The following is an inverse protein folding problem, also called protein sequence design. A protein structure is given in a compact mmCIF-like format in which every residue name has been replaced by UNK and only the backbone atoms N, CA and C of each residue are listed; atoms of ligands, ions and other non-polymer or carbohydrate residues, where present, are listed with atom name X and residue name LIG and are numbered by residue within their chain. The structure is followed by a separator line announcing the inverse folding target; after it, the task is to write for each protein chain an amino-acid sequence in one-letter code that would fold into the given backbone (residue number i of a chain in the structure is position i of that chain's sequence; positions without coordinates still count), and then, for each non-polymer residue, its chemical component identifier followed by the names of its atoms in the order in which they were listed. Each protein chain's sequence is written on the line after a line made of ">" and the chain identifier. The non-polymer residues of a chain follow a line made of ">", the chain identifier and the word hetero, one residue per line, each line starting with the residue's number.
data_IF_942551246864
#
_entry.id   IF_942551246864
#
_cell.length_a   1.000
_cell.length_b   1.000
_cell.length_c   1.000
_cell.angle_alpha   90.00
_cell.angle_beta   90.00
_cell.angle_gamma   90.00
#
_symmetry.space_group_name_H-M   'P 1'
#
loop_
_entity.id
_entity.type
_entity.pdbx_description
1 polymer ?
#
# COMPACT_ATOMS: atom_id res chain seq x y z
N UNK A 1 -17.08 -39.96 9.67
CA UNK A 1 -16.81 -38.93 9.51
C UNK A 1 -17.46 -37.63 9.68
N UNK A 2 -17.22 -36.52 10.32
CA UNK A 2 -17.92 -35.68 10.88
C UNK A 2 -17.82 -34.40 9.83
N UNK A 3 -19.10 -33.85 9.60
CA UNK A 3 -18.98 -32.83 8.55
C UNK A 3 -19.49 -31.68 9.43
N UNK A 4 -18.56 -31.26 9.24
CA UNK A 4 -17.77 -29.58 9.88
C UNK A 4 -18.67 -28.73 9.54
N UNK A 5 -18.33 -28.19 8.37
CA UNK A 5 -19.78 -27.13 7.80
C UNK A 5 -20.46 -27.89 6.40
N UNK A 6 -21.22 -27.20 6.38
CA UNK A 6 -22.84 -27.45 5.32
C UNK A 6 -23.30 -25.95 4.91
N UNK A 7 -22.60 -26.05 3.30
CA UNK A 7 -22.66 -24.60 2.70
C UNK A 7 -24.09 -25.06 1.41
N UNK A 8 -25.44 -24.84 1.33
CA UNK A 8 -26.08 -25.74 0.71
C UNK A 8 -26.34 -27.32 0.58
N UNK A 9 -26.14 -28.25 -0.52
CA UNK A 9 -25.83 -29.49 -0.61
C UNK A 9 -24.73 -30.17 -0.02
N UNK A 10 -24.07 -28.96 -0.38
CA UNK A 10 -22.01 -29.44 -0.52
C UNK A 10 -21.76 -29.51 1.36
N UNK A 11 -21.84 -30.84 1.99
CA UNK A 11 -21.08 -31.15 3.27
C UNK A 11 -19.40 -30.90 3.14
N UNK A 12 -19.28 -30.32 3.78
CA UNK A 12 -17.19 -29.70 3.99
C UNK A 12 -16.13 -30.97 5.22
N UNK A 13 -16.38 -31.59 5.22
CA UNK A 13 -15.29 -32.28 6.09
C UNK A 13 -14.14 -31.73 6.49
N UNK A 14 -13.66 -32.25 7.55
CA UNK A 14 -11.94 -31.42 8.24
C UNK A 14 -10.85 -31.53 6.94
N UNK A 15 -10.78 -32.50 6.56
CA UNK A 15 -9.80 -32.94 5.74
C UNK A 15 -10.06 -31.85 3.94
N UNK A 16 -11.27 -31.46 4.04
CA UNK A 16 -11.51 -30.44 2.67
C UNK A 16 -10.99 -29.52 3.23
N UNK A 17 -11.45 -28.97 4.12
CA UNK A 17 -10.92 -27.43 4.44
C UNK A 17 -9.49 -26.99 4.10
N UNK A 18 -8.89 -27.36 4.16
CA UNK A 18 -7.42 -26.69 3.95
C UNK A 18 -7.19 -26.98 2.36
N UNK A 19 -7.64 -27.92 1.37
CA UNK A 19 -7.24 -27.77 0.11
C UNK A 19 -8.59 -27.24 -0.37
N UNK A 20 -9.87 -26.84 0.13
CA UNK A 20 -10.80 -24.97 -0.44
C UNK A 20 -10.02 -24.14 0.20
N UNK A 21 -9.44 -23.50 1.17
CA UNK A 21 -8.54 -22.65 1.51
C UNK A 21 -7.84 -22.70 0.02
N UNK A 22 -6.69 -23.48 0.18
CA UNK A 22 -5.76 -23.50 -0.98
C UNK A 22 -6.31 -23.50 -2.51
N UNK A 23 -7.06 -24.24 -2.93
CA UNK A 23 -8.21 -23.32 -4.16
C UNK A 23 -8.69 -22.30 -4.38
N UNK A 24 -9.12 -21.68 -3.40
CA UNK A 24 -9.17 -20.16 -3.41
C UNK A 24 -8.83 -18.93 -3.20
N UNK A 25 -7.47 -19.29 -2.79
CA UNK A 25 -6.16 -18.75 -2.76
C UNK A 25 -6.42 -17.69 -1.40
N UNK A 26 -7.04 -18.34 -0.42
CA UNK A 26 -7.20 -18.35 0.86
C UNK A 26 -6.22 -18.44 1.96
N UNK A 27 -5.18 -19.20 1.93
CA UNK A 27 -4.07 -19.87 2.78
C UNK A 27 -3.12 -18.44 2.61
N UNK A 28 -2.36 -17.86 2.23
CA UNK A 28 -1.63 -16.36 2.39
C UNK A 28 -2.53 -15.48 3.47
N UNK A 29 -4.03 -15.36 2.93
CA UNK A 29 -4.61 -14.40 3.97
C UNK A 29 -4.59 -15.13 5.76
N UNK A 30 -4.66 -16.75 5.44
CA UNK A 30 -4.83 -16.89 6.70
C UNK A 30 -3.19 -17.26 7.56
N UNK A 31 -2.60 -16.89 6.86
CA UNK A 31 -1.22 -17.36 7.89
C UNK A 31 -0.55 -15.75 7.79
N UNK A 32 -0.90 -15.28 7.05
CA UNK A 32 -1.05 -13.56 7.59
C UNK A 32 -1.79 -13.48 9.19
N UNK A 33 -2.57 -13.63 9.05
CA UNK A 33 -3.54 -13.56 10.43
C UNK A 33 -2.71 -14.07 11.30
N UNK A 34 -2.36 -15.40 11.28
CA UNK A 34 -1.55 -16.24 12.36
C UNK A 34 -0.56 -15.95 12.75
N UNK A 35 0.07 -15.32 11.86
CA UNK A 35 1.44 -14.70 11.66
C UNK A 35 1.28 -13.40 12.85
N UNK A 36 0.16 -12.66 12.64
CA UNK A 36 -0.24 -11.11 13.42
C UNK A 36 -0.55 -11.55 14.54
N UNK A 37 -1.44 -12.40 14.82
CA UNK A 37 -1.94 -12.99 16.09
C UNK A 37 -0.69 -13.65 17.23
N UNK A 38 0.24 -14.39 16.67
CA UNK A 38 1.42 -14.67 17.54
C UNK A 38 2.37 -13.29 17.75
N UNK A 39 2.67 -12.30 17.06
CA UNK A 39 3.56 -11.18 16.90
C UNK A 39 2.67 -10.38 17.77
N UNK A 40 1.21 -9.96 18.21
CA UNK A 40 0.55 -9.33 19.02
C UNK A 40 0.18 -10.09 20.54
N UNK A 41 0.24 -11.17 20.89
CA UNK A 41 0.00 -12.47 21.49
C UNK A 41 0.17 -11.94 23.05
N UNK A 42 1.76 -11.28 23.15
CA UNK A 42 1.98 -10.64 24.02
C UNK A 42 1.35 -8.87 24.60
N UNK A 43 0.88 -8.77 23.94
CA UNK A 43 0.89 -7.16 23.96
C UNK A 43 -0.78 -7.37 24.99
N UNK A 44 -0.92 -6.29 25.98
CA UNK A 44 -2.10 -6.39 26.82
C UNK A 44 -2.45 -5.07 26.47
N UNK A 45 -4.24 -4.93 26.67
CA UNK A 45 -4.99 -3.53 26.65
C UNK A 45 -5.43 -3.60 28.06
N UNK A 46 -5.33 -2.11 28.44
CA UNK A 46 -6.30 -1.38 30.13
C UNK A 46 -7.36 -1.53 29.67
N UNK A 47 -8.34 -1.81 30.55
CA UNK A 47 -9.64 -1.64 30.81
C UNK A 47 -10.23 -0.80 30.24
N UNK A 48 -9.66 0.76 29.79
CA UNK A 48 -10.29 1.56 29.20
C UNK A 48 -10.43 1.30 27.70
N UNK A 49 -9.37 0.76 27.51
CA UNK A 49 -9.13 0.20 25.81
C UNK A 49 -10.01 -0.91 25.43
N UNK A 50 -10.30 -1.48 26.13
CA UNK A 50 -11.25 -2.91 26.21
C UNK A 50 -12.73 -2.28 26.18
N UNK A 51 -13.30 -1.36 26.89
CA UNK A 51 -14.15 -1.30 26.72
C UNK A 51 -14.96 0.15 25.57
N UNK A 52 -14.16 0.86 25.56
CA UNK A 52 -14.09 1.50 23.84
C UNK A 52 -14.23 0.20 22.89
N UNK A 53 -13.26 -0.62 22.57
CA UNK A 53 -13.31 -1.52 21.66
C UNK A 53 -14.74 -1.90 21.64
N UNK A 54 -15.03 -2.79 22.43
CA UNK A 54 -16.65 -3.22 22.96
C UNK A 54 -17.65 -2.66 22.51
N UNK A 55 -17.70 -1.04 22.93
CA UNK A 55 -18.93 -0.07 22.47
C UNK A 55 -18.71 0.28 21.03
N UNK A 56 -17.29 0.17 20.45
CA UNK A 56 -17.62 0.79 19.12
C UNK A 56 -18.03 -0.64 18.30
N UNK A 57 -17.35 -1.96 18.96
CA UNK A 57 -17.94 -2.81 17.78
C UNK A 57 -19.70 -3.15 18.23
N UNK A 58 -19.84 -3.18 19.32
CA UNK A 58 -21.34 -3.34 19.58
C UNK A 58 -22.38 -2.35 18.77
N UNK A 59 -21.74 -0.80 18.61
CA UNK A 59 -22.38 -0.22 17.94
C UNK A 59 -22.79 -0.09 16.51
N UNK A 60 -21.17 -0.71 15.56
CA UNK A 60 -20.71 -0.84 14.37
C UNK A 60 -21.43 -1.94 13.61
N UNK A 61 -22.25 -3.12 14.52
CA UNK A 61 -22.61 -4.56 14.46
C UNK A 61 -24.24 -4.49 15.05
N UNK A 62 -24.69 -2.53 15.02
CA UNK A 62 -26.21 -2.60 16.16
C UNK A 62 -26.27 -3.44 16.92
N UNK A 63 -25.48 -4.15 17.74
CA UNK A 63 -25.89 -5.02 18.73
C UNK A 63 -26.00 -4.06 20.14
N UNK A 64 -27.30 -4.64 20.67
CA UNK A 64 -27.89 -3.78 21.33
C UNK A 64 -28.27 -4.84 22.94
N UNK A 65 -28.55 -5.98 22.33
CA UNK A 65 -28.68 -6.39 23.97
C UNK A 65 -28.02 -8.14 23.61
N UNK A 66 -28.23 -9.10 24.43
CA UNK A 66 -27.27 -10.18 24.66
C UNK A 66 -27.71 -11.71 23.17
N UNK A 67 -29.19 -11.18 23.24
CA UNK A 67 -29.99 -11.98 22.53
C UNK A 67 -29.43 -12.04 20.75
N UNK A 68 -29.05 -10.84 20.54
CA UNK A 68 -28.48 -10.20 19.02
C UNK A 68 -26.78 -10.73 19.35
N UNK A 69 -26.11 -10.19 20.08
CA UNK A 69 -24.50 -11.02 19.96
C UNK A 69 -24.80 -12.54 19.77
N UNK A 70 -25.73 -13.39 20.68
CA UNK A 70 -25.47 -14.84 20.72
C UNK A 70 -25.77 -14.96 18.58
N UNK A 71 -26.83 -14.44 18.13
CA UNK A 71 -27.10 -14.60 17.03
C UNK A 71 -25.94 -14.03 16.23
N UNK A 72 -25.26 -13.13 16.28
CA UNK A 72 -24.46 -12.91 15.42
C UNK A 72 -23.22 -13.60 15.92
N UNK A 73 -23.19 -14.64 16.79
CA UNK A 73 -21.62 -15.51 16.91
C UNK A 73 -22.09 -16.76 16.35
N UNK A 74 -23.40 -16.81 16.45
CA UNK A 74 -23.69 -18.26 15.74
C UNK A 74 -23.89 -17.93 13.78
N UNK A 75 -24.06 -16.33 13.79
CA UNK A 75 -24.15 -16.46 12.33
C UNK A 75 -22.71 -16.03 11.57
N UNK A 76 -21.80 -16.10 12.18
CA UNK A 76 -19.99 -15.85 12.06
C UNK A 76 -19.43 -17.24 12.38
N UNK A 77 -20.22 -17.82 13.32
CA UNK A 77 -19.35 -19.24 13.35
C UNK A 77 -18.21 -19.14 14.31
N UNK A 78 -18.56 -18.12 15.41
CA UNK A 78 -17.23 -17.78 16.25
C UNK A 78 -18.04 -17.97 17.69
N UNK A 79 -16.90 -18.35 18.39
CA UNK A 79 -17.46 -18.13 20.08
C UNK A 79 -16.98 -16.89 20.76
N UNK A 80 -17.05 -16.67 22.05
CA UNK A 80 -16.99 -15.40 22.56
C UNK A 80 -15.48 -15.35 22.90
N UNK A 81 -14.26 -16.02 22.70
CA UNK A 81 -12.73 -15.87 22.95
C UNK A 81 -12.58 -15.29 21.71
N UNK A 82 -12.54 -16.32 20.33
CA UNK A 82 -12.58 -15.37 19.23
C UNK A 82 -13.05 -14.03 18.99
N UNK A 83 -14.65 -13.51 19.55
CA UNK A 83 -15.03 -12.88 19.37
C UNK A 83 -13.87 -11.79 20.21
N UNK A 84 -13.51 -12.02 21.36
CA UNK A 84 -12.68 -10.80 21.98
C UNK A 84 -11.23 -10.66 21.60
N UNK A 85 -10.61 -11.53 20.82
CA UNK A 85 -9.74 -11.61 20.12
C UNK A 85 -10.21 -10.65 19.21
N UNK A 86 -10.82 -10.65 18.19
CA UNK A 86 -11.19 -9.99 17.24
C UNK A 86 -11.41 -8.42 17.37
N UNK A 87 -12.19 -8.08 18.58
CA UNK A 87 -12.72 -6.80 19.03
C UNK A 87 -11.08 -6.09 19.20
N UNK A 88 -10.22 -7.23 20.06
CA UNK A 88 -9.07 -6.22 20.81
C UNK A 88 -7.96 -6.03 19.48
N UNK A 89 -8.17 -6.89 18.62
CA UNK A 89 -6.73 -7.27 17.75
C UNK A 89 -6.34 -6.04 17.23
N UNK A 90 -7.62 -5.10 16.58
CA UNK A 90 -6.74 -4.00 15.76
C UNK A 90 -5.95 -2.94 17.14
N UNK A 91 -6.46 -2.56 18.51
CA UNK A 91 -5.38 -1.95 19.40
C UNK A 91 -4.22 -3.02 20.01
N UNK A 92 -4.48 -4.35 19.89
CA UNK A 92 -2.85 -4.91 19.87
C UNK A 92 -2.24 -4.68 18.90
N UNK A 93 -2.66 -4.79 17.96
CA UNK A 93 -1.61 -4.63 16.54
C UNK A 93 -1.08 -3.31 16.31
N UNK A 94 -2.10 -1.89 16.71
CA UNK A 94 -0.92 -0.77 16.93
C UNK A 94 -0.50 -0.35 17.93
N UNK A 95 -0.82 -1.20 18.94
CA UNK A 95 0.69 -1.36 20.08
C UNK A 95 1.50 -1.71 19.56
N UNK A 96 1.70 -2.90 19.15
CA UNK A 96 2.82 -3.88 18.69
C UNK A 96 3.59 -2.97 17.76
N UNK A 97 3.05 -2.38 16.85
CA UNK A 97 3.80 -1.34 16.13
C UNK A 97 4.03 -0.46 16.71
N UNK A 98 3.70 0.53 17.57
CA UNK A 98 4.69 1.33 18.38
C UNK A 98 5.35 1.12 19.01
N UNK A 99 5.12 -0.43 19.64
CA UNK A 99 6.51 -0.95 20.58
C UNK A 99 7.31 -1.31 19.28
N UNK A 100 7.21 -1.92 18.59
CA UNK A 100 8.32 -2.21 17.38
C UNK A 100 9.05 -1.64 16.55
N UNK A 101 8.57 -0.48 16.00
CA UNK A 101 9.11 0.40 15.20
C UNK A 101 9.21 1.78 15.41
N UNK A 102 8.74 2.69 16.52
CA UNK A 102 8.29 3.72 16.67
C UNK A 102 9.43 4.56 16.60
N UNK A 103 10.85 3.46 17.44
CA UNK A 103 11.91 4.35 17.39
C UNK A 103 13.07 3.80 15.88
N UNK A 104 12.54 3.85 15.26
CA UNK A 104 13.41 3.56 13.84
C UNK A 104 12.13 4.35 13.02
N UNK A 105 10.98 4.87 13.32
CA UNK A 105 10.02 5.83 11.66
C UNK A 105 11.13 6.99 11.79
N UNK A 106 12.25 7.69 12.43
CA UNK A 106 12.39 8.58 12.09
C UNK A 106 13.62 8.70 11.11
N UNK A 107 14.84 7.46 11.65
CA UNK A 107 15.81 7.16 10.71
C UNK A 107 15.59 6.42 9.44
N UNK A 108 14.17 5.72 9.24
CA UNK A 108 13.52 5.47 7.74
C UNK A 108 13.04 6.49 7.27
N UNK A 109 12.42 8.02 8.10
CA UNK A 109 11.98 8.82 7.33
C UNK A 109 13.12 9.54 6.26
N UNK A 110 14.55 9.80 7.16
CA UNK A 110 15.19 10.28 6.94
C UNK A 110 15.92 9.66 5.55
N UNK A 111 15.58 7.97 5.53
CA UNK A 111 16.14 7.69 3.89
C UNK A 111 15.15 7.49 2.99
N UNK A 112 14.04 7.91 3.29
CA UNK A 112 12.76 7.93 2.06
C UNK A 112 12.36 8.80 1.93
N UNK A 113 12.77 9.92 2.73
CA UNK A 113 12.27 11.38 2.39
C UNK A 113 11.96 12.17 1.23
N UNK A 114 13.33 12.06 0.95
CA UNK A 114 13.49 12.73 -0.68
C UNK A 114 12.73 11.47 -1.68
N UNK A 115 12.29 10.62 -1.45
CA UNK A 115 10.68 10.45 -2.26
C UNK A 115 9.21 10.36 -1.67
N UNK A 116 9.18 11.18 -0.40
CA UNK A 116 8.07 11.58 -0.24
C UNK A 116 7.83 13.22 -0.20
N UNK A 117 8.85 14.15 -0.48
CA UNK A 117 9.22 15.22 -0.79
C UNK A 117 7.87 15.80 -1.85
N UNK A 118 7.14 16.47 -1.74
CA UNK A 118 6.13 16.78 -3.05
C UNK A 118 6.64 17.67 -4.36
N UNK A 119 6.26 17.96 -5.42
CA UNK A 119 6.76 19.20 -5.75
C UNK A 119 5.40 18.94 -6.38
N UNK A 120 5.17 20.58 -7.09
CA UNK A 120 4.78 20.74 -8.40
C UNK A 120 5.41 21.51 -9.55
N UNK A 121 4.91 20.92 -10.71
CA UNK A 121 6.29 21.45 -11.69
C UNK A 121 5.29 20.88 -12.88
N UNK A 122 5.88 21.47 -14.04
CA UNK A 122 5.35 21.88 -15.54
C UNK A 122 6.09 21.12 -16.19
N UNK A 123 5.41 20.30 -17.40
CA UNK A 123 5.40 19.37 -18.36
C UNK A 123 5.20 19.68 -19.78
N UNK A 124 5.58 19.34 -20.48
CA UNK A 124 5.64 19.33 -22.05
C UNK A 124 6.49 18.22 -22.65
N UNK A 125 5.29 17.28 -23.13
CA UNK A 125 5.84 16.02 -23.82
C UNK A 125 5.22 15.43 -25.44
N UNK A 126 6.56 15.82 -26.17
CA UNK A 126 6.04 15.99 -27.69
C UNK A 126 6.92 14.15 -27.92
N UNK A 127 6.24 13.86 -29.13
CA UNK A 127 6.99 13.18 -29.89
C UNK A 127 8.35 13.14 -30.95
N UNK A 128 8.40 15.03 -31.10
CA UNK A 128 9.14 15.34 -32.15
C UNK A 128 10.05 16.05 -31.08
N UNK A 129 11.43 16.33 -31.47
CA UNK A 129 12.62 16.84 -31.32
C UNK A 129 12.54 17.90 -31.40
N UNK A 130 12.54 18.27 -32.39
CA UNK A 130 12.60 19.34 -33.21
C UNK A 130 11.46 20.41 -32.70
N UNK A 131 10.69 20.13 -32.38
CA UNK A 131 9.23 20.88 -32.05
C UNK A 131 9.74 21.04 -30.66
N UNK A 132 10.61 20.37 -29.46
CA UNK A 132 10.34 20.37 -28.14
C UNK A 132 11.53 21.67 -27.88
N UNK A 133 13.24 21.46 -29.09
CA UNK A 133 13.41 22.45 -28.94
C UNK A 133 13.33 23.57 -29.20
N UNK A 134 12.53 23.95 -29.84
CA UNK A 134 11.76 25.50 -30.99
C UNK A 134 11.00 26.05 -29.07
N UNK A 135 9.84 24.92 -28.43
CA UNK A 135 9.17 25.09 -27.74
C UNK A 135 10.01 25.70 -26.32
N UNK A 136 11.08 25.24 -25.88
CA UNK A 136 12.16 25.26 -24.65
C UNK A 136 12.67 26.30 -24.82
N UNK A 137 13.32 26.68 -26.76
CA UNK A 137 13.82 28.02 -26.52
C UNK A 137 12.78 29.20 -26.36
N UNK A 138 11.42 29.24 -27.24
CA UNK A 138 10.48 30.60 -26.69
C UNK A 138 10.21 29.95 -25.32
N UNK A 139 9.97 29.18 -24.37
CA UNK A 139 9.60 29.30 -22.91
C UNK A 139 11.07 29.84 -22.58
N UNK A 140 12.08 30.24 -22.30
CA UNK A 140 13.31 30.10 -21.79
C UNK A 140 13.79 32.02 -22.89
N UNK A 141 13.64 32.03 -23.82
CA UNK A 141 13.21 33.73 -23.96
C UNK A 141 12.27 34.52 -23.78
N UNK A 142 10.95 34.27 -23.16
CA UNK A 142 9.48 34.30 -22.72
C UNK A 142 9.00 35.03 -24.34
N UNK A 143 8.78 34.22 -25.31
CA UNK A 143 8.62 35.08 -26.10
C UNK A 143 6.56 33.84 -25.53
N UNK A 144 6.26 33.03 -24.84
CA UNK A 144 5.51 32.28 -24.88
C UNK A 144 5.24 31.73 -23.16
N UNK A 145 4.26 32.13 -22.38
CA UNK A 145 4.20 31.03 -21.02
C UNK A 145 4.39 29.83 -21.69
N UNK A 146 4.82 28.87 -20.62
CA UNK A 146 4.87 27.61 -20.42
C UNK A 146 4.28 26.76 -20.78
N UNK A 147 1.86 27.27 -20.38
CA UNK A 147 0.91 27.10 -20.20
C UNK A 147 0.69 27.20 -21.76
N UNK A 148 0.66 28.43 -22.62
CA UNK A 148 0.63 28.07 -23.77
C UNK A 148 0.53 27.30 -24.42
N UNK A 149 1.87 27.08 -24.58
CA UNK A 149 3.11 25.68 -25.20
C UNK A 149 2.06 24.57 -24.64
N UNK A 150 1.89 24.22 -23.35
CA UNK A 150 1.73 23.16 -23.40
C UNK A 150 0.55 23.17 -24.02
N UNK A 151 -0.92 23.61 -23.26
CA UNK A 151 -1.94 23.66 -24.09
C UNK A 151 -1.89 23.04 -25.88
N UNK A 152 -1.25 23.83 -26.39
CA UNK A 152 -0.78 23.84 -27.97
C UNK A 152 -0.51 22.33 -28.39
N UNK A 153 0.57 21.93 -27.45
CA UNK A 153 1.29 21.17 -28.45
C UNK A 153 1.61 20.21 -27.74
N UNK A 154 1.42 20.12 -25.92
CA UNK A 154 1.70 19.09 -25.22
C UNK A 154 0.74 17.55 -25.51
N UNK A 155 1.43 16.65 -25.41
CA UNK A 155 0.59 15.20 -26.55
C UNK A 155 0.39 14.32 -24.60
N UNK A 156 0.27 14.69 -23.69
CA UNK A 156 -0.24 14.30 -22.50
C UNK A 156 -1.45 15.05 -22.29
N UNK A 157 -1.86 14.09 -20.83
CA UNK A 157 -3.19 14.71 -20.19
C UNK A 157 -2.76 15.65 -19.60
N UNK A 158 -1.56 16.66 -19.05
CA UNK A 158 -1.17 17.92 -19.03
C UNK A 158 -1.67 18.68 -19.63
N UNK A 159 -1.66 18.81 -20.97
CA UNK A 159 -2.50 19.72 -21.82
C UNK A 159 -3.54 20.32 -21.12
N UNK A 160 -4.38 19.65 -20.98
CA UNK A 160 -5.43 20.38 -20.06
C UNK A 160 -5.23 21.25 -18.98
N UNK A 161 -4.04 21.08 -17.88
CA UNK A 161 -4.21 21.65 -17.42
C UNK A 161 -2.70 22.92 -17.41
N UNK A 162 -3.02 23.31 -18.44
CA UNK A 162 -1.49 23.80 -19.49
C UNK A 162 -0.23 23.16 -18.51
N UNK A 163 0.19 22.07 -19.04
CA UNK A 163 1.35 21.29 -18.29
C UNK A 163 1.41 21.48 -16.54
N UNK A 164 0.66 21.65 -16.11
CA UNK A 164 1.39 21.57 -14.56
C UNK A 164 0.55 20.57 -13.78
N UNK A 165 1.36 19.90 -13.13
CA UNK A 165 1.13 18.90 -12.39
C UNK A 165 1.45 18.92 -10.78
N UNK A 166 0.77 18.56 -9.65
CA UNK A 166 1.37 19.08 -8.63
C UNK A 166 0.14 19.31 -7.38
N UNK A 167 0.01 18.89 -6.20
CA UNK A 167 1.38 18.55 -5.52
C UNK A 167 1.23 16.76 -5.77
N UNK A 168 2.13 16.11 -6.20
CA UNK A 168 2.89 14.85 -5.87
C UNK A 168 4.23 13.97 -5.75
N UNK A 169 4.16 13.57 -5.05
CA UNK A 169 4.93 12.66 -4.49
C UNK A 169 6.44 12.57 -5.63
N UNK A 170 7.29 12.87 -5.26
CA UNK A 170 9.16 12.97 -6.22
C UNK A 170 8.79 11.31 -6.90
N UNK A 171 8.79 10.50 -6.33
CA UNK A 171 8.37 8.81 -6.58
C UNK A 171 7.30 8.54 -7.85
N UNK A 172 6.32 9.55 -7.83
CA UNK A 172 5.12 9.34 -8.63
C UNK A 172 5.62 9.69 -9.74
N UNK A 173 6.17 10.77 -10.40
CA UNK A 173 6.50 10.40 -11.58
C UNK A 173 7.55 9.32 -12.66
N UNK A 174 8.03 9.83 -13.60
CA UNK A 174 8.97 8.42 -14.21
C UNK A 174 10.39 9.08 -14.06
N UNK A 175 10.84 7.61 -13.12
CA UNK A 175 12.03 7.97 -12.36
C UNK A 175 12.86 8.73 -12.84
N UNK A 176 13.18 8.90 -14.24
CA UNK A 176 14.04 10.15 -15.10
C UNK A 176 13.47 11.54 -14.69
N UNK A 177 12.27 12.02 -14.55
CA UNK A 177 12.06 13.11 -14.48
C UNK A 177 11.32 13.42 -12.99
N UNK A 178 11.82 12.61 -12.18
CA UNK A 178 12.09 12.40 -10.65
C UNK A 178 13.38 12.56 -10.46
N UNK A 179 14.79 12.26 -11.30
CA UNK A 179 15.57 12.53 -11.72
C UNK A 179 16.26 14.05 -11.42
N UNK A 180 15.54 14.67 -12.70
CA UNK A 180 15.46 16.15 -13.01
C UNK A 180 15.08 17.11 -12.19
N UNK A 181 13.85 16.81 -11.61
CA UNK A 181 12.82 17.65 -10.29
C UNK A 181 14.29 17.33 -9.13
N UNK A 182 14.27 16.07 -8.75
CA UNK A 182 15.13 16.50 -7.54
C UNK A 182 16.15 17.34 -7.99
N UNK A 183 17.27 17.08 -8.80
CA UNK A 183 18.32 18.16 -9.11
C UNK A 183 17.83 19.54 -9.45
N UNK A 184 16.86 20.15 -9.67
CA UNK A 184 16.31 21.40 -10.02
C UNK A 184 15.93 21.87 -8.98
N UNK A 185 16.02 23.45 -8.93
CA UNK A 185 15.56 24.66 -8.06
C UNK A 185 14.24 25.21 -8.69
N UNK A 186 13.37 25.61 -7.80
CA UNK A 186 12.02 26.50 -8.32
C UNK A 186 12.20 26.99 -9.28
N UNK A 187 11.43 27.55 -10.22
CA UNK A 187 11.74 28.17 -11.85
C UNK A 187 12.15 27.35 -12.98
N UNK A 188 13.04 26.46 -12.77
CA UNK A 188 14.35 25.97 -13.16
C UNK A 188 13.72 25.47 -14.22
N UNK A 189 14.31 25.58 -15.57
CA UNK A 189 13.77 24.93 -17.32
C UNK A 189 14.69 24.31 -17.39
N UNK A 190 14.30 22.62 -17.66
CA UNK A 190 15.47 22.01 -18.42
C UNK A 190 15.20 22.07 -19.46
N UNK A 191 16.45 21.54 -20.63
CA UNK A 191 16.23 21.52 -22.01
C UNK A 191 15.54 20.11 -22.58
N UNK A 192 15.15 20.28 -23.37
CA UNK A 192 14.69 18.69 -24.02
C UNK A 192 15.20 17.56 -23.48
N UNK A 193 14.32 16.48 -22.38
CA UNK A 193 15.39 15.14 -22.65
C UNK A 193 14.23 14.31 -23.00
N UNK A 194 14.60 13.19 -23.53
CA UNK A 194 14.14 11.70 -23.94
C UNK A 194 13.89 11.13 -23.07
N UNK A 195 12.57 10.66 -22.71
CA UNK A 195 11.96 9.67 -21.74
C UNK A 195 11.27 8.39 -22.62
N UNK A 196 11.85 7.12 -22.91
CA UNK A 196 10.65 6.36 -23.48
C UNK A 196 10.47 7.17 -24.96
N UNK A 197 9.55 6.88 -25.33
CA UNK A 197 9.54 8.00 -27.03
C UNK A 197 9.03 8.89 -26.59
N UNK A 198 9.28 9.66 -25.76
CA UNK A 198 8.49 11.12 -25.44
C UNK A 198 9.79 12.02 -25.19
N UNK A 199 9.88 13.24 -26.24
CA UNK A 199 10.93 14.34 -25.52
C UNK A 199 10.17 15.07 -24.25
N UNK A 200 10.47 15.54 -23.64
CA UNK A 200 10.07 16.36 -22.16
C UNK A 200 10.58 17.63 -22.08
N UNK A 201 9.94 18.64 -21.90
CA UNK A 201 10.01 19.98 -21.41
C UNK A 201 9.55 19.58 -20.01
N UNK A 202 10.39 20.06 -18.87
CA UNK A 202 10.70 20.02 -17.34
C UNK A 202 10.59 21.65 -16.82
N UNK A 203 9.88 21.78 -16.21
CA UNK A 203 9.95 23.20 -14.97
C UNK A 203 9.84 22.91 -13.51
N UNK A 204 10.84 22.66 -12.84
CA UNK A 204 10.01 22.72 -11.31
C UNK A 204 9.29 24.17 -10.90
N UNK A 205 8.24 23.98 -10.38
CA UNK A 205 7.77 25.42 -10.33
C UNK A 205 7.50 25.77 -8.51
N UNK A 206 7.22 24.38 -7.99
CA UNK A 206 7.11 24.66 -6.14
C UNK A 206 7.84 23.14 -5.93
N UNK A 207 8.90 22.73 -4.66
CA UNK A 207 9.72 21.70 -3.96
C UNK A 207 8.08 22.26 -2.60
N UNK A 208 8.19 21.19 -2.53
CA UNK A 208 7.09 21.13 -0.88
C UNK A 208 8.14 20.20 0.06
N UNK A 209 8.86 20.33 0.89
CA UNK A 209 9.25 19.53 1.85
C UNK A 209 7.88 18.44 2.57
N UNK A 210 8.21 17.13 2.89
CA UNK A 210 7.51 16.43 3.29
C UNK A 210 8.21 16.64 5.37
N UNK A 211 7.11 16.68 6.20
CA UNK A 211 7.36 17.22 7.28
C UNK A 211 7.08 15.72 7.77
N UNK A 212 7.84 14.92 8.88
CA UNK A 212 7.49 14.15 10.18
C UNK A 212 6.24 13.81 10.93
N UNK A 213 5.11 14.61 10.34
CA UNK A 213 4.01 14.89 11.23
C UNK A 213 3.25 13.48 11.60
N UNK A 214 2.47 13.74 12.07
CA UNK A 214 1.94 12.66 13.36
C UNK A 214 0.92 11.12 12.50
N UNK A 215 0.46 12.10 10.71
CA UNK A 215 -0.09 11.17 9.84
C UNK A 215 1.17 10.43 8.88
N UNK A 216 2.34 11.51 8.63
CA UNK A 216 3.20 10.46 8.11
C UNK A 216 4.17 9.74 8.76
N UNK A 217 4.30 9.65 10.64
CA UNK A 217 5.14 8.92 11.24
C UNK A 217 3.75 7.41 11.10
N UNK A 218 2.79 7.50 11.18
CA UNK A 218 1.87 6.56 11.13
C UNK A 218 1.82 5.85 9.98
N UNK A 219 2.21 6.67 8.61
CA UNK A 219 2.01 6.05 7.22
C UNK A 219 3.73 5.04 7.85
N UNK A 220 4.53 6.01 7.69
CA UNK A 220 5.83 4.88 8.03
C UNK A 220 5.88 3.78 8.88
N UNK A 221 5.31 3.93 9.54
CA UNK A 221 5.30 2.75 10.45
C UNK A 221 4.53 2.06 10.00
N UNK A 222 3.31 1.99 9.26
CA UNK A 222 2.35 1.18 8.51
C UNK A 222 3.35 0.40 7.49
N UNK A 223 4.21 0.98 6.98
CA UNK A 223 5.51 0.99 5.86
C UNK A 223 6.25 -0.50 6.51
N UNK A 224 7.06 0.00 7.57
CA UNK A 224 7.76 -1.18 7.73
C UNK A 224 7.30 -2.27 8.62
N UNK A 225 5.75 -2.20 8.98
CA UNK A 225 5.27 -3.64 9.62
C UNK A 225 4.83 -4.05 8.37
N UNK A 226 4.54 -3.56 7.01
CA UNK A 226 4.30 -4.04 5.70
C UNK A 226 5.33 -4.89 5.60
N UNK A 227 6.34 -4.27 5.54
CA UNK A 227 7.85 -5.10 4.86
C UNK A 227 8.01 -6.11 6.33
N UNK A 228 7.79 -6.13 7.28
CA UNK A 228 7.76 -6.82 8.34
C UNK A 228 7.34 -8.38 8.03
N UNK A 229 5.48 -7.67 7.68
CA UNK A 229 4.47 -9.47 7.30
C UNK A 229 5.63 -9.71 6.11
N UNK A 230 5.92 -9.27 4.88
CA UNK A 230 5.88 -9.40 3.60
C UNK A 230 7.11 -10.22 4.38
N UNK A 231 8.27 -10.73 4.63
CA UNK A 231 8.96 -10.94 4.92
C UNK A 231 9.05 -12.02 5.94
N UNK A 232 7.99 -12.55 7.29
CA UNK A 232 7.46 -13.40 7.93
C UNK A 232 7.04 -14.18 6.88
N UNK A 233 5.46 -13.88 5.75
CA UNK A 233 5.03 -14.48 4.93
C UNK A 233 5.77 -15.39 3.89
N UNK A 234 7.43 -15.05 3.92
CA UNK A 234 8.20 -15.81 3.19
C UNK A 234 8.84 -16.60 3.68
N UNK A 235 8.42 -17.21 5.19
CA UNK A 235 9.58 -17.98 6.17
C UNK A 235 7.77 -19.41 6.06
N UNK A 236 6.69 -19.02 5.68
CA UNK A 236 5.65 -19.73 5.58
C UNK A 236 6.29 -21.03 4.77
N UNK A 237 6.09 -22.10 5.38
CA UNK A 237 6.41 -23.36 5.39
C UNK A 237 5.61 -24.52 4.64
N UNK A 238 5.20 -24.90 3.60
CA UNK A 238 4.54 -25.81 3.74
C UNK A 238 5.37 -27.42 4.18
N UNK A 239 4.88 -27.50 5.18
CA UNK A 239 5.34 -28.69 5.55
C UNK A 239 4.17 -29.72 4.92
N UNK A 240 4.44 -30.21 3.65
CA UNK A 240 3.62 -31.48 3.22
C UNK A 240 4.49 -32.87 4.11
N UNK A 241 3.22 -33.10 4.46
CA UNK A 241 3.85 -35.19 4.90
C UNK A 241 3.86 -35.94 3.68
N UNK A 242 5.20 -35.60 3.10
CA UNK A 242 5.72 -36.10 2.05
C UNK A 242 5.78 -37.75 2.14
N UNK A 243 4.62 -38.60 2.02
CA UNK A 243 4.78 -39.45 1.57
C UNK A 243 6.39 -39.75 0.15
N UNK A 244 7.07 -40.43 0.27
CA UNK A 244 7.72 -41.04 -0.68
C UNK A 244 7.42 -41.44 -1.49
N UNK A 245 7.07 -40.39 -2.71
CA UNK A 245 6.64 -40.68 -4.29
C UNK A 245 8.05 -40.71 -4.91
N UNK A 246 8.70 -41.98 -5.32
CA UNK A 246 9.23 -42.43 -6.16
C UNK A 246 9.50 -41.94 -7.12
N UNK A 247 10.93 -41.26 -7.44
CA UNK A 247 11.23 -40.61 -8.60
C UNK A 247 11.41 -41.40 -9.64
N UNK A 248 10.25 -41.12 -10.51
CA UNK A 248 10.27 -41.62 -12.03
C UNK A 248 9.24 -41.00 -12.83
N UNK A 249 10.56 -40.62 -13.46
CA UNK A 249 9.93 -39.98 -15.24
C UNK A 249 8.78 -39.24 -15.22
N UNK A 250 8.79 -38.00 -15.58
CA UNK A 250 7.81 -37.01 -16.80
C UNK A 250 9.33 -36.43 -17.38
N UNK A 251 9.65 -37.16 -18.76
CA UNK A 251 10.64 -36.60 -19.92
C UNK A 251 9.08 -35.80 -20.57
N UNK A 252 9.09 -35.10 -21.85
CA UNK A 252 8.32 -35.01 -22.82
C UNK A 252 6.95 -34.03 -23.08
N UNK A 253 6.96 -33.62 -23.58
CA UNK A 253 7.32 -32.42 -24.87
C UNK A 253 7.16 -31.35 -24.75
#
# INVERSE_FOLDING_TARGET
>A
MSSIIEIGDQKVSESEVLPLLAKYGMLPQLFREVIIEQAIANITCNPEERNAAYSRFYQNNQIANDEQMKSWLQQNGMDSEQLEYLILRDIKLEKFKQETWDNKVESYFLQVKNQLDKVVYSLIRTKNIGIAQELFFRIQDRENSFAELAKKYSQGAEAETGGLIGPVELSAPHPQIGQILKASKPGQLWPPAQVGEWVIIVRLEKYLSCELDPPTRQRLRNDLFQQWLTAQMQTVKFISASNPVNSEQVSII
#
